data_IF_511434555324
#
_entry.id   IF_511434555324
#
_cell.length_a   1.000
_cell.length_b   1.000
_cell.length_c   1.000
_cell.angle_alpha   90.00
_cell.angle_beta   90.00
_cell.angle_gamma   90.00
#
_symmetry.space_group_name_H-M   'P 1'
#
loop_
_entity.id
_entity.type
_entity.pdbx_description
1 polymer ?
#
# COMPACT_ATOMS: atom_id res chain seq x y z
N UNK A 1 32.57 13.37 -29.89
CA UNK A 1 32.27 12.97 -28.35
C UNK A 1 31.51 12.68 -27.92
N UNK A 2 30.74 11.29 -28.58
CA UNK A 2 29.81 11.07 -27.92
C UNK A 2 30.02 10.57 -26.00
N UNK A 3 29.00 11.40 -25.77
CA UNK A 3 29.52 11.15 -24.03
C UNK A 3 28.23 9.72 -23.87
N UNK A 4 29.02 8.97 -23.73
CA UNK A 4 28.63 7.63 -22.68
C UNK A 4 27.80 7.38 -22.16
N UNK A 5 26.73 7.46 -21.99
CA UNK A 5 25.78 7.00 -20.69
C UNK A 5 25.90 5.73 -20.06
N UNK A 6 26.87 6.26 -19.34
CA UNK A 6 27.12 5.13 -18.27
C UNK A 6 25.85 3.94 -17.57
N UNK A 7 25.31 3.40 -18.52
CA UNK A 7 24.23 2.54 -17.80
C UNK A 7 23.97 1.94 -16.64
N UNK A 8 23.44 2.97 -16.03
CA UNK A 8 23.24 3.07 -14.19
C UNK A 8 22.61 1.45 -14.52
N UNK A 9 23.20 0.79 -13.64
CA UNK A 9 21.98 -0.53 -12.86
C UNK A 9 20.82 -0.30 -13.34
N UNK A 10 20.27 -1.14 -13.77
CA UNK A 10 18.39 -0.85 -13.52
C UNK A 10 18.47 -0.69 -12.13
N UNK A 11 18.03 0.26 -11.65
CA UNK A 11 17.60 0.07 -10.13
C UNK A 11 16.27 -1.10 -10.10
N UNK A 12 16.19 -1.52 -9.18
CA UNK A 12 15.22 -3.07 -8.69
C UNK A 12 13.88 -2.86 -8.34
N UNK A 13 12.93 -1.97 -8.78
CA UNK A 13 11.42 -1.81 -8.62
C UNK A 13 11.02 -2.75 -7.89
N UNK A 14 9.78 -2.39 -6.91
CA UNK A 14 9.16 -3.45 -6.32
C UNK A 14 8.03 -2.78 -6.07
N UNK A 15 7.17 -3.56 -5.40
CA UNK A 15 5.91 -3.09 -5.21
C UNK A 15 5.35 -3.21 -3.46
N UNK A 16 5.36 -2.27 -2.18
CA UNK A 16 5.28 -2.17 -1.06
C UNK A 16 3.29 -1.97 -1.08
N UNK A 17 2.81 -3.55 -0.69
CA UNK A 17 1.31 -3.34 -0.91
C UNK A 17 0.87 -3.24 0.75
N UNK A 18 0.56 -1.83 1.01
CA UNK A 18 0.04 -1.90 2.13
C UNK A 18 -1.60 -2.31 2.56
N UNK A 19 -1.87 -2.96 2.89
CA UNK A 19 -4.05 -3.46 3.16
C UNK A 19 -4.29 -3.62 5.08
N UNK A 20 -5.15 -2.94 5.12
CA UNK A 20 -5.75 -2.54 6.41
C UNK A 20 -7.07 -1.52 6.43
N UNK A 21 -7.50 -2.37 7.56
CA UNK A 21 -8.78 -1.26 7.67
C UNK A 21 -8.68 -0.03 7.45
N UNK A 22 -9.96 0.47 7.44
CA UNK A 22 -9.71 2.20 7.14
C UNK A 22 -9.91 2.59 8.24
N UNK A 23 -8.49 4.08 8.60
CA UNK A 23 -7.59 4.62 9.11
C UNK A 23 -7.02 3.48 10.31
N UNK A 24 -6.32 3.08 9.55
CA UNK A 24 -5.25 1.54 10.24
C UNK A 24 -4.00 2.66 9.86
N UNK A 25 -4.05 3.65 9.41
CA UNK A 25 -2.45 4.19 9.16
C UNK A 25 -1.99 4.23 8.00
N UNK A 26 -1.75 3.20 7.25
CA UNK A 26 -1.86 3.42 5.84
C UNK A 26 -1.49 4.36 5.29
N UNK A 27 -1.87 5.17 4.83
CA UNK A 27 -1.69 6.82 4.39
C UNK A 27 -0.19 7.23 5.11
N UNK A 28 -0.03 7.53 6.30
CA UNK A 28 1.19 8.17 7.14
C UNK A 28 1.91 6.74 7.13
N UNK A 29 1.75 5.67 7.42
CA UNK A 29 2.99 5.38 6.92
C UNK A 29 3.98 5.15 5.31
N UNK A 30 2.67 5.18 4.05
CA UNK A 30 3.08 5.10 2.87
C UNK A 30 3.82 6.56 2.82
N UNK A 31 3.54 7.67 3.01
CA UNK A 31 4.05 9.15 3.61
C UNK A 31 5.58 9.34 3.85
N UNK A 32 5.84 8.48 5.10
CA UNK A 32 6.92 8.16 5.79
C UNK A 32 7.65 7.63 5.05
N UNK A 33 7.56 6.23 4.35
CA UNK A 33 8.51 5.56 3.80
C UNK A 33 8.79 5.97 2.61
N UNK A 34 7.85 6.61 1.58
CA UNK A 34 8.03 7.54 0.89
C UNK A 34 9.19 8.42 0.98
N UNK A 35 8.91 9.00 2.15
CA UNK A 35 10.49 10.37 2.57
C UNK A 35 11.75 9.45 2.20
N UNK A 36 11.97 8.20 3.16
CA UNK A 36 13.02 7.69 3.33
C UNK A 36 13.38 7.06 2.31
N UNK A 37 12.68 6.67 1.21
CA UNK A 37 13.18 5.63 0.25
C UNK A 37 13.58 6.86 -0.69
N UNK A 38 12.91 7.94 -0.88
CA UNK A 38 13.35 9.06 -1.79
C UNK A 38 14.53 9.73 -1.16
N UNK A 39 14.81 9.87 0.07
CA UNK A 39 15.74 10.39 1.00
C UNK A 39 17.42 9.40 0.85
N UNK A 40 17.20 7.77 0.17
CA UNK A 40 18.27 7.21 -0.33
C UNK A 40 18.28 7.00 -1.85
N UNK A 41 17.90 7.64 -2.05
CA UNK A 41 17.71 7.79 -3.96
C UNK A 41 16.88 7.13 -4.62
N UNK A 42 16.36 6.49 -4.46
CA UNK A 42 15.11 5.88 -5.16
C UNK A 42 14.00 6.35 -5.88
N UNK A 43 13.58 6.50 -7.20
CA UNK A 43 12.56 6.51 -7.58
C UNK A 43 11.05 5.99 -7.06
N UNK A 44 10.29 6.86 -6.30
CA UNK A 44 9.64 6.16 -5.51
C UNK A 44 7.79 7.22 -6.31
N UNK A 45 7.09 5.78 -5.80
CA UNK A 45 5.49 6.51 -6.32
C UNK A 45 4.21 5.85 -5.04
N UNK A 46 3.75 6.98 -4.97
CA UNK A 46 2.84 6.58 -3.92
C UNK A 46 1.37 6.50 -4.46
N UNK A 47 0.63 5.36 -4.39
CA UNK A 47 -0.79 5.31 -4.70
C UNK A 47 -1.92 5.04 -3.91
N UNK A 48 -2.27 5.84 -3.26
CA UNK A 48 -3.21 6.53 -2.12
C UNK A 48 -4.58 5.85 -2.87
N UNK A 49 -5.43 5.29 -2.15
CA UNK A 49 -6.31 5.06 -2.72
C UNK A 49 -7.45 5.89 -2.77
N UNK A 50 -7.03 7.14 -2.30
CA UNK A 50 -8.48 8.24 -2.18
C UNK A 50 -7.74 9.03 -3.68
N UNK A 51 -6.99 9.22 -3.89
CA UNK A 51 -6.20 10.11 -4.64
C UNK A 51 -6.43 8.57 -5.75
N UNK A 52 -6.07 7.85 -5.70
CA UNK A 52 -5.95 7.29 -7.67
C UNK A 52 -7.07 7.08 -7.66
N UNK A 53 -8.28 6.45 -6.65
CA UNK A 53 -9.82 6.57 -6.84
C UNK A 53 -10.55 8.01 -7.69
N UNK A 54 -9.61 9.08 -7.43
CA UNK A 54 -10.24 10.07 -7.88
C UNK A 54 -9.54 10.56 -9.62
N UNK A 55 -8.49 9.06 -9.76
CA UNK A 55 -7.60 10.03 -11.28
C UNK A 55 -8.32 8.43 -11.97
N UNK A 56 -8.07 7.33 -11.17
CA UNK A 56 -7.66 5.92 -12.42
C UNK A 56 -9.12 5.36 -12.29
N UNK A 57 -9.94 5.58 -11.02
CA UNK A 57 -11.34 4.95 -11.17
C UNK A 57 -12.51 5.86 -10.38
N UNK A 58 -12.40 6.66 -11.25
CA UNK A 58 -13.79 7.49 -11.01
C UNK A 58 -15.36 7.03 -11.37
N UNK A 59 -14.98 6.32 -12.40
CA UNK A 59 -16.19 5.57 -12.41
C UNK A 59 -16.59 4.55 -12.09
N UNK A 60 -16.23 3.83 -10.85
CA UNK A 60 -16.42 2.55 -9.81
C UNK A 60 -16.83 3.08 -8.74
N UNK A 61 -17.50 2.51 -8.17
CA UNK A 61 -18.50 2.19 -6.74
C UNK A 61 -17.56 1.72 -5.67
N UNK A 62 -18.35 1.32 -4.63
CA UNK A 62 -18.06 0.62 -3.54
C UNK A 62 -18.45 -0.83 -3.35
N UNK A 63 -19.11 -1.45 -4.56
CA UNK A 63 -19.10 -3.28 -4.97
C UNK A 63 -18.05 -3.35 -4.45
N UNK A 64 -18.52 -4.62 -4.27
CA UNK A 64 -17.22 -5.59 -4.14
C UNK A 64 -16.52 -5.99 -6.03
N UNK A 65 -17.15 -5.71 -6.91
CA UNK A 65 -16.59 -6.03 -7.86
C UNK A 65 -16.19 -4.90 -8.16
N UNK A 66 -16.48 -3.45 -8.15
CA UNK A 66 -16.06 -2.62 -8.30
C UNK A 66 -14.77 -1.92 -7.25
N UNK A 67 -14.44 -2.91 -6.33
CA UNK A 67 -13.21 -2.53 -5.25
C UNK A 67 -12.31 -4.12 -5.85
N UNK A 68 -12.50 -4.77 -6.77
CA UNK A 68 -11.56 -5.61 -7.26
C UNK A 68 -11.17 -5.20 -8.47
N UNK A 69 -12.11 -4.15 -9.57
CA UNK A 69 -11.57 -3.49 -10.76
C UNK A 69 -11.12 -2.70 -10.21
N UNK A 70 -11.27 -1.87 -8.97
CA UNK A 70 -10.19 -0.83 -8.71
C UNK A 70 -8.49 -1.22 -8.10
N UNK A 71 -8.71 -2.36 -7.62
CA UNK A 71 -7.43 -3.31 -6.58
C UNK A 71 -6.92 -3.46 -8.17
N UNK A 72 -7.01 -4.41 -8.91
CA UNK A 72 -6.64 -4.86 -10.67
C UNK A 72 -6.26 -3.69 -11.24
N UNK A 73 -6.90 -2.31 -11.36
CA UNK A 73 -6.61 -1.50 -12.43
C UNK A 73 -4.60 -0.80 -11.47
N UNK A 74 -5.00 -0.38 -10.09
CA UNK A 74 -3.58 -0.52 -9.25
C UNK A 74 -2.65 -1.20 -9.61
N UNK A 75 -3.06 -2.33 -9.55
CA UNK A 75 -1.84 -3.35 -9.39
C UNK A 75 -1.38 -3.22 -10.68
N UNK A 76 -2.08 -3.07 -12.42
CA UNK A 76 -1.24 -2.86 -13.15
C UNK A 76 -0.73 -2.07 -13.51
N UNK A 77 -1.23 -0.12 -12.85
CA UNK A 77 0.05 0.18 -13.15
C UNK A 77 1.34 0.45 -12.17
N UNK A 78 1.60 -0.57 -11.07
CA UNK A 78 2.50 -0.59 -9.97
C UNK A 78 3.52 -1.74 -10.19
N UNK A 79 2.72 -2.53 -11.44
CA UNK A 79 3.52 -3.30 -12.00
C UNK A 79 4.36 -2.71 -13.14
N UNK A 80 3.91 -1.74 -14.17
CA UNK A 80 4.43 -1.06 -14.81
C UNK A 80 5.59 0.31 -14.28
N UNK A 81 5.16 0.65 -13.31
CA UNK A 81 6.42 1.74 -12.71
C UNK A 81 7.34 0.45 -12.20
N UNK A 82 7.23 -0.47 -11.46
CA UNK A 82 7.72 -1.33 -10.70
C UNK A 82 8.48 -2.15 -11.86
N UNK A 83 8.47 -2.56 -13.36
CA UNK A 83 9.41 -2.84 -14.09
C UNK A 83 10.45 -1.76 -14.76
N UNK A 84 9.87 -0.82 -14.27
CA UNK A 84 10.95 0.58 -14.88
C UNK A 84 11.82 0.82 -13.83
N UNK A 85 11.97 0.14 -12.55
CA UNK A 85 12.57 0.36 -11.50
C UNK A 85 12.43 1.53 -10.65
N UNK A 86 10.76 1.86 -10.25
CA UNK A 86 10.34 2.38 -9.13
C UNK A 86 10.03 1.94 -8.10
N UNK A 87 10.32 2.12 -6.97
CA UNK A 87 9.43 1.59 -6.04
C UNK A 87 7.81 1.90 -5.37
N UNK A 88 7.20 1.26 -5.79
CA UNK A 88 5.55 1.83 -5.79
C UNK A 88 5.13 1.36 -4.39
N UNK A 89 4.43 1.90 -3.69
CA UNK A 89 3.91 2.01 -2.24
C UNK A 89 2.51 2.27 -2.68
N UNK A 90 1.70 1.31 -2.44
CA UNK A 90 0.38 1.13 -2.53
C UNK A 90 -0.50 1.01 -0.96
N UNK A 91 -1.34 2.29 -1.15
CA UNK A 91 -1.77 2.10 0.51
C UNK A 91 -3.79 2.07 -0.04
N UNK A 92 -4.10 0.52 0.03
CA UNK A 92 -5.19 0.50 -0.13
C UNK A 92 -6.24 -0.21 0.85
N UNK A 93 -7.28 -0.36 1.10
CA UNK A 93 -8.13 -1.35 2.51
C UNK A 93 -7.80 -2.85 1.78
N UNK A 94 -8.15 -2.88 0.01
CA UNK A 94 -8.13 -4.27 -0.12
C UNK A 94 -8.47 -5.74 0.74
N UNK A 95 -9.68 -5.43 1.12
CA UNK A 95 -10.54 -6.33 1.82
C UNK A 95 -10.70 -7.74 1.07
N UNK A 96 -10.67 -8.09 0.48
CA UNK A 96 -10.68 -9.07 -0.03
C UNK A 96 -9.05 -10.04 -0.42
N UNK A 97 -9.08 -11.31 0.20
CA UNK A 97 -7.63 -11.80 0.33
C UNK A 97 -7.31 -12.45 -0.92
N UNK A 98 -8.97 -12.94 -1.67
CA UNK A 98 -8.76 -13.73 -3.45
C UNK A 98 -8.40 -12.51 -4.40
N UNK A 99 -8.39 -11.62 -4.09
CA UNK A 99 -7.66 -10.42 -4.92
C UNK A 99 -5.99 -9.84 -4.00
N UNK A 100 -5.94 -9.82 -3.55
CA UNK A 100 -4.56 -9.67 -3.10
C UNK A 100 -3.41 -10.55 -3.57
N UNK A 101 -4.27 -12.25 -3.36
CA UNK A 101 -3.26 -13.01 -3.84
C UNK A 101 -3.40 -12.94 -5.67
N UNK A 102 -4.53 -12.91 -6.18
CA UNK A 102 -4.56 -12.79 -7.70
C UNK A 102 -3.38 -11.52 -8.12
N UNK A 103 -3.36 -10.64 -7.35
CA UNK A 103 -2.59 -9.23 -7.63
C UNK A 103 -0.93 -9.90 -7.29
N UNK A 104 -0.72 -10.29 -6.03
CA UNK A 104 0.41 -11.36 -5.34
C UNK A 104 1.11 -12.12 -6.97
N UNK A 105 0.35 -12.83 -7.21
CA UNK A 105 0.92 -13.89 -8.61
C UNK A 105 0.95 -12.89 -9.96
N UNK A 106 0.50 -11.48 -10.23
CA UNK A 106 1.20 -11.01 -11.42
C UNK A 106 2.01 -10.33 -11.35
N UNK A 107 2.51 -9.67 -10.05
CA UNK A 107 3.46 -8.78 -9.55
C UNK A 107 4.81 -9.44 -9.14
N UNK A 108 6.02 -9.68 -9.40
CA UNK A 108 7.25 -10.62 -9.28
C UNK A 108 7.86 -10.09 -7.85
N UNK A 109 7.97 -8.76 -7.97
CA UNK A 109 8.27 -8.62 -6.72
C UNK A 109 7.41 -7.50 -5.83
N UNK A 110 6.68 -8.47 -5.27
CA UNK A 110 5.31 -7.51 -4.83
C UNK A 110 5.51 -7.94 -2.58
N UNK A 111 5.26 -7.20 -2.26
CA UNK A 111 5.82 -7.33 -0.67
C UNK A 111 4.12 -6.92 0.00
N UNK A 112 3.55 -8.14 0.53
CA UNK A 112 2.29 -7.81 1.16
C UNK A 112 2.53 -6.79 2.34
N UNK A 113 1.84 -5.95 2.74
CA UNK A 113 2.09 -5.65 4.24
C UNK A 113 1.01 -5.18 4.96
N UNK A 114 0.46 -6.49 5.95
CA UNK A 114 -0.66 -5.97 6.86
C UNK A 114 -0.33 -4.80 7.80
N UNK A 115 -1.14 -3.58 7.58
CA UNK A 115 -1.64 -2.62 8.72
C UNK A 115 -2.21 -2.66 9.30
N UNK A 116 -2.30 -3.57 10.64
CA UNK A 116 -2.91 -3.93 12.15
C UNK A 116 -3.32 -3.09 12.43
N UNK A 117 -4.52 -2.81 12.92
CA UNK A 117 -5.50 -1.97 14.04
C UNK A 117 -6.58 -2.59 13.94
N UNK A 118 -6.97 -2.66 15.34
CA UNK A 118 -8.25 -2.99 15.79
C UNK A 118 -9.22 -2.36 15.43
N UNK A 119 -10.70 -3.06 14.92
CA UNK A 119 -11.83 -1.84 14.59
C UNK A 119 -12.11 -0.90 15.10
N UNK A 120 -12.05 -1.23 16.17
CA UNK A 120 -12.56 0.01 17.72
C UNK A 120 -11.19 1.19 17.77
N UNK A 121 -10.09 0.83 17.57
CA UNK A 121 -9.04 2.31 17.27
C UNK A 121 -9.03 2.72 16.13
N UNK A 122 -9.71 2.23 14.87
CA UNK A 122 -9.78 2.58 13.63
C UNK A 122 -11.00 3.39 13.88
N UNK A 123 -12.59 3.11 14.35
CA UNK A 123 -13.00 4.08 14.76
C UNK A 123 -12.72 5.09 15.74
N UNK A 124 -12.15 4.82 16.76
CA UNK A 124 -12.05 5.69 17.71
C UNK A 124 -10.92 7.41 17.01
N UNK A 125 -9.87 6.49 15.87
CA UNK A 125 -9.41 7.38 15.49
C UNK A 125 -10.50 8.76 14.28
N UNK A 126 -10.72 7.48 13.50
CA UNK A 126 -11.54 8.15 12.49
C UNK A 126 -11.22 9.77 11.70
N UNK A 127 -10.36 9.65 10.90
CA UNK A 127 -9.86 11.45 10.77
C UNK A 127 -10.89 11.69 10.09
N UNK A 128 -11.70 10.98 8.81
CA UNK A 128 -12.31 11.79 8.00
C UNK A 128 -14.05 11.30 8.25
N UNK A 129 -13.96 10.63 9.74
CA UNK A 129 -15.74 10.86 10.24
C UNK A 129 -16.19 9.46 9.23
N UNK A 130 -15.76 8.68 8.99
CA UNK A 130 -16.33 7.46 7.64
C UNK A 130 -16.91 6.57 8.69
N UNK A 131 -16.37 6.30 9.72
CA UNK A 131 -16.62 5.39 10.65
C UNK A 131 -17.98 5.62 11.18
N UNK A 132 -18.19 6.93 11.57
CA UNK A 132 -19.41 7.42 12.84
C UNK A 132 -20.74 7.58 11.42
N UNK A 133 -20.44 8.44 10.40
CA UNK A 133 -21.54 8.23 9.43
C UNK A 133 -21.54 6.97 8.55
N UNK A 134 -20.78 5.48 8.31
CA UNK A 134 -20.95 4.28 8.38
C UNK A 134 -21.53 3.39 9.42
N UNK A 135 -21.64 4.23 10.70
CA UNK A 135 -22.47 3.78 12.31
C UNK A 135 -23.96 4.23 11.87
N UNK A 136 -23.89 5.43 11.52
CA UNK A 136 -25.48 6.31 11.16
C UNK A 136 -25.92 5.30 10.35
N UNK A 137 -25.49 4.60 9.37
CA UNK A 137 -26.26 4.14 8.56
C UNK A 137 -26.05 4.66 7.21
N UNK A 138 -25.15 5.85 6.82
CA UNK A 138 -24.89 6.40 5.79
C UNK A 138 -24.28 6.06 4.67
N UNK A 139 -23.63 5.52 4.75
CA UNK A 139 -22.50 4.23 4.04
C UNK A 139 -22.54 3.00 4.29
N UNK A 140 -23.19 2.04 3.37
CA UNK A 140 -23.94 0.89 3.59
C UNK A 140 -22.88 -0.19 3.63
N UNK A 141 -22.06 -0.02 2.79
CA UNK A 141 -21.15 -1.19 2.16
C UNK A 141 -19.49 -0.55 2.78
N UNK A 142 -19.35 -0.32 4.08
CA UNK A 142 -18.31 0.23 5.03
C UNK A 142 -17.29 -1.12 5.68
N UNK A 143 -16.32 -1.24 5.03
CA UNK A 143 -15.35 -2.19 5.42
C UNK A 143 -15.21 -2.15 6.85
N UNK A 144 -15.55 -3.35 7.71
CA UNK A 144 -14.87 -3.02 9.02
C UNK A 144 -16.51 -2.95 9.91
N UNK A 145 -17.11 -2.44 9.10
CA UNK A 145 -18.36 -2.50 9.61
C UNK A 145 -19.84 -3.09 9.46
N UNK A 146 -20.03 -3.11 7.74
CA UNK A 146 -20.84 -3.84 7.20
C UNK A 146 -20.27 -4.49 5.98
N UNK A 147 -18.78 -4.41 5.79
CA UNK A 147 -18.45 -5.03 4.58
C UNK A 147 -17.36 -5.79 5.39
N UNK A 148 -16.96 -7.08 5.20
CA UNK A 148 -15.86 -7.42 5.52
C UNK A 148 -14.48 -7.24 5.22
N UNK A 149 -13.33 -7.48 6.21
CA UNK A 149 -12.26 -7.67 6.02
C UNK A 149 -11.10 -8.69 6.02
N UNK A 150 -10.77 -9.43 5.08
CA UNK A 150 -10.18 -10.96 5.27
C UNK A 150 -8.38 -10.39 5.50
N UNK A 151 -8.48 -10.99 7.08
CA UNK A 151 -6.91 -10.50 7.34
C UNK A 151 -6.24 -11.47 6.42
N UNK A 152 -4.53 -10.54 5.72
CA UNK A 152 -3.58 -11.35 4.92
C UNK A 152 -3.23 -12.97 6.24
N UNK A 153 -2.97 -14.12 5.65
CA UNK A 153 -3.10 -15.12 6.21
C UNK A 153 -1.12 -15.27 6.52
N UNK A 154 -1.04 -14.82 5.31
CA UNK A 154 1.13 -15.04 4.84
C UNK A 154 1.61 -13.48 4.46
N UNK A 155 1.15 -12.76 4.90
CA UNK A 155 2.00 -11.06 4.76
C UNK A 155 3.55 -11.25 4.99
N UNK A 156 4.05 -11.01 3.95
CA UNK A 156 5.92 -10.17 4.20
C UNK A 156 6.38 -9.39 5.64
N UNK A 157 4.96 -8.79 6.06
CA UNK A 157 5.11 -8.11 7.57
C UNK A 157 4.00 -7.82 7.80
N UNK A 158 3.81 -7.90 9.52
CA UNK A 158 3.05 -6.84 9.96
C UNK A 158 3.25 -6.28 10.83
N UNK A 159 2.84 -4.79 10.65
CA UNK A 159 2.67 -3.46 11.34
C UNK A 159 1.51 -3.15 12.29
N UNK A 160 1.35 -3.26 13.40
CA UNK A 160 0.41 -3.61 14.43
C UNK A 160 0.93 -1.93 14.93
N UNK A 161 0.23 -0.99 14.42
CA UNK A 161 -0.43 0.33 14.47
C UNK A 161 -0.62 0.78 15.97
N UNK A 162 -1.28 -0.10 16.71
CA UNK A 162 -1.71 0.29 17.93
C UNK A 162 -0.51 -0.37 19.13
N UNK A 163 0.40 -1.18 19.04
CA UNK A 163 1.18 -1.57 19.43
C UNK A 163 3.03 -0.59 19.89
N UNK A 164 2.81 -0.25 17.58
CA UNK A 164 4.17 0.37 17.42
C UNK A 164 4.00 2.20 16.98
N UNK A 165 4.86 2.82 16.87
CA UNK A 165 5.13 4.18 16.27
C UNK A 165 4.52 3.93 14.71
N UNK A 166 4.48 5.34 14.00
CA UNK A 166 4.97 5.59 12.15
C UNK A 166 5.86 4.80 12.37
N UNK A 167 7.07 5.80 13.56
CA UNK A 167 8.25 5.41 13.12
C UNK A 167 8.49 4.17 13.44
N UNK A 168 8.86 3.28 13.98
CA UNK A 168 8.70 2.21 14.73
C UNK A 168 8.21 1.57 13.06
N UNK A 169 7.16 1.31 12.69
CA UNK A 169 6.80 0.69 11.86
C UNK A 169 7.47 0.57 10.24
N UNK A 170 7.75 1.77 10.01
CA UNK A 170 8.73 2.37 8.75
C UNK A 170 9.95 1.69 8.99
N UNK A 171 10.75 1.44 10.12
CA UNK A 171 12.07 1.19 10.38
C UNK A 171 11.87 0.15 10.34
N UNK A 172 10.97 -0.76 10.74
CA UNK A 172 10.61 -2.40 10.65
C UNK A 172 10.75 -2.64 9.30
N UNK A 173 9.89 -1.92 8.20
CA UNK A 173 9.73 -2.24 6.68
C UNK A 173 11.27 -2.11 6.05
N UNK A 174 11.78 -0.88 6.50
CA UNK A 174 13.37 -0.61 6.08
C UNK A 174 13.68 -1.77 6.78
N UNK A 175 14.28 -2.26 7.65
CA UNK A 175 15.01 -3.31 7.80
C UNK A 175 14.58 -4.35 7.29
N UNK A 176 13.59 -4.81 7.01
CA UNK A 176 13.53 -6.13 6.04
C UNK A 176 13.44 -6.29 4.60
N UNK A 177 13.33 -4.78 3.83
CA UNK A 177 13.22 -4.19 2.81
C UNK A 177 15.11 -4.89 2.35
N UNK A 178 15.74 -4.30 3.07
CA UNK A 178 17.41 -3.73 3.45
C UNK A 178 17.71 -5.60 3.04
N UNK A 179 17.37 -6.09 4.12
CA UNK A 179 17.21 -7.69 4.46
C UNK A 179 17.16 -8.47 3.10
N UNK A 180 16.21 -8.39 2.47
CA UNK A 180 15.88 -8.93 1.42
C UNK A 180 15.99 -7.84 -0.12
N UNK A 181 17.39 -7.16 0.29
CA UNK A 181 18.37 -6.80 -1.06
C UNK A 181 16.96 -6.04 -2.19
N UNK A 182 16.13 -5.42 -1.29
CA UNK A 182 15.30 -4.15 -1.79
C UNK A 182 16.17 -2.72 -1.95
N UNK A 183 16.56 -2.51 -1.33
CA UNK A 183 17.80 -1.54 -0.71
C UNK A 183 19.30 -1.24 -1.80
N UNK A 184 19.44 -2.70 -1.72
CA UNK A 184 21.46 -2.62 -2.23
C UNK A 184 21.89 -2.00 -3.10
N UNK A 185 21.00 -1.16 -4.04
CA UNK A 185 21.25 -0.39 -5.13
C UNK A 185 21.50 1.01 -4.61
N UNK A 186 20.69 1.48 -3.79
CA UNK A 186 20.40 3.09 -3.20
C UNK A 186 21.90 3.41 -2.90
N UNK A 187 22.82 3.91 -3.77
CA UNK A 187 24.16 3.90 -3.47
C UNK A 187 23.88 5.71 -3.02
N UNK A 188 24.41 6.26 -1.61
CA UNK A 188 24.27 7.44 -1.16
C UNK A 188 25.19 8.31 -2.18
#
# INVERSE_FOLDING_TARGET
MEAEEEERPMERGFVVWLTGLPASGKTTIARELERELRDRGLRVEVMDGDEVRQGLSRDLGFSKEDREKHAMRVAYVSKLLARNGVAVIVALISPYRSFREAIRRDIKDFIEVYVKCPVEECARRDPKGLYARALAGEIPDFTGVNDPYEEPENPELVLDTLAESTRESVDKLLSWLSKKGYLDGATR
#
